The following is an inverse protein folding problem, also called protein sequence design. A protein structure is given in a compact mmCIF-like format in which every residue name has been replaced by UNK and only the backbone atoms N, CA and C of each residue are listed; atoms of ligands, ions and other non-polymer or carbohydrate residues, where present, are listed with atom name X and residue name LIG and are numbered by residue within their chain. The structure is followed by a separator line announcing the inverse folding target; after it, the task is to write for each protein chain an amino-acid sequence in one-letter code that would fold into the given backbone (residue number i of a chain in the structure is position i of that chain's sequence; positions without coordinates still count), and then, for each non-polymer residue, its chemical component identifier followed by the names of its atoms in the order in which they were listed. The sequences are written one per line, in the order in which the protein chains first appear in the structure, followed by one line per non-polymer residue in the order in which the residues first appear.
data_IF_783815239789
#
_entry.id   IF_783815239789
#
_cell.length_a   1.000
_cell.length_b   1.000
_cell.length_c   1.000
_cell.angle_alpha   90.00
_cell.angle_beta   90.00
_cell.angle_gamma   90.00
#
_symmetry.space_group_name_H-M   'P 1'
#
loop_
_entity.id
_entity.type
_entity.pdbx_description
1 polymer ?
#
# COMPACT_ATOMS: atom_id res chain seq x y z
N UNK A 1 -4.10 -16.02 1.45
CA UNK A 1 -5.19 -16.30 2.50
C UNK A 1 -4.85 -15.97 4.10
N UNK A 2 -3.38 -15.76 4.38
CA UNK A 2 -3.37 -15.34 5.78
C UNK A 2 -4.24 -13.83 5.96
N UNK A 3 -4.12 -13.32 5.43
CA UNK A 3 -4.65 -11.20 5.31
C UNK A 3 -5.67 -11.49 5.26
N UNK A 4 -6.74 -12.74 5.08
CA UNK A 4 -8.21 -12.89 4.67
C UNK A 4 -8.50 -13.24 5.98
N UNK A 5 -7.76 -14.11 6.47
CA UNK A 5 -8.37 -14.73 7.95
C UNK A 5 -8.29 -13.43 8.82
N UNK A 6 -6.91 -12.76 9.01
CA UNK A 6 -6.80 -12.29 10.01
C UNK A 6 -7.84 -10.95 10.12
N UNK A 7 -8.31 -10.44 9.03
CA UNK A 7 -9.27 -9.41 9.01
C UNK A 7 -10.44 -9.91 9.13
N UNK A 8 -10.81 -10.90 8.47
CA UNK A 8 -12.06 -11.93 8.97
C UNK A 8 -12.61 -12.15 10.36
N UNK A 9 -10.86 -11.92 11.24
CA UNK A 9 -11.27 -12.41 12.64
C UNK A 9 -11.45 -11.12 13.39
N UNK A 10 -11.04 -10.01 13.11
CA UNK A 10 -10.73 -8.78 13.43
C UNK A 10 -12.61 -8.03 13.47
N UNK A 11 -12.89 -8.81 12.44
CA UNK A 11 -14.83 -8.15 12.21
C UNK A 11 -14.40 -6.05 12.36
N UNK A 12 -13.82 -6.01 11.33
CA UNK A 12 -13.80 -4.22 11.19
C UNK A 12 -14.24 -3.80 10.26
N UNK A 13 -15.05 -3.10 9.89
CA UNK A 13 -15.48 -2.29 8.07
C UNK A 13 -13.93 -2.30 7.90
N UNK A 14 -13.75 -3.29 6.34
CA UNK A 14 -12.76 -3.30 5.71
C UNK A 14 -13.33 -3.11 4.06
N UNK A 15 -12.26 -1.81 3.45
CA UNK A 15 -12.22 -1.67 2.13
C UNK A 15 -11.19 -2.47 1.28
N UNK A 16 -11.81 -3.37 0.67
CA UNK A 16 -10.76 -4.60 0.06
C UNK A 16 -10.52 -4.15 -1.95
N UNK A 17 -9.42 -3.79 -2.30
CA UNK A 17 -9.37 -3.73 -3.26
C UNK A 17 -8.43 -4.63 -3.65
N UNK A 18 -8.83 -4.78 -4.94
CA UNK A 18 -8.71 -6.46 -5.63
C UNK A 18 -7.13 -6.14 -6.30
N UNK A 19 -6.22 -7.12 -6.23
CA UNK A 19 -4.99 -7.26 -7.02
C UNK A 19 -4.83 -6.55 -8.31
N UNK A 20 -4.04 -5.78 -8.60
CA UNK A 20 -3.94 -5.45 -10.00
C UNK A 20 -3.36 -6.45 -10.52
N UNK A 21 -3.78 -6.26 -12.29
CA UNK A 21 -3.28 -7.50 -13.05
C UNK A 21 -1.79 -7.68 -12.98
N UNK A 22 -1.46 -8.28 -12.63
CA UNK A 22 0.16 -8.91 -12.36
C UNK A 22 0.40 -10.54 -12.89
N UNK A 23 1.15 -10.51 -13.07
CA UNK A 23 1.49 -12.39 -13.82
C UNK A 23 1.43 -13.03 -12.38
N UNK A 24 0.35 -13.71 -11.77
CA UNK A 24 -0.09 -14.32 -11.10
C UNK A 24 -1.03 -14.03 -9.98
N UNK A 25 -1.99 -12.94 -10.50
CA UNK A 25 -3.21 -12.20 -9.71
C UNK A 25 -4.50 -12.83 -9.63
N UNK A 26 -4.64 -14.07 -10.73
CA UNK A 26 -5.30 -14.64 -10.83
C UNK A 26 -5.81 -16.06 -9.20
N UNK A 27 -4.55 -16.22 -9.23
CA UNK A 27 -4.53 -16.98 -7.96
C UNK A 27 -4.65 -16.44 -6.75
N UNK A 28 -4.69 -14.94 -6.57
CA UNK A 28 -5.39 -14.16 -5.51
C UNK A 28 -6.87 -13.57 -5.31
N UNK A 29 -6.86 -13.76 -6.90
CA UNK A 29 -8.28 -13.31 -6.93
C UNK A 29 -9.44 -14.65 -6.68
N UNK A 30 -8.39 -15.98 -7.16
CA UNK A 30 -9.66 -17.06 -6.71
C UNK A 30 -9.43 -17.38 -5.32
N UNK A 31 -8.38 -17.47 -4.46
CA UNK A 31 -8.61 -17.18 -2.87
C UNK A 31 -9.31 -16.08 -2.26
N UNK A 32 -9.10 -15.14 -2.56
CA UNK A 32 -10.73 -13.92 -2.34
C UNK A 32 -11.54 -14.97 -2.88
N UNK A 33 -12.16 -15.24 -3.65
CA UNK A 33 -13.59 -15.96 -4.11
C UNK A 33 -13.88 -17.01 -3.55
N UNK A 34 -13.37 -17.75 -3.21
CA UNK A 34 -13.21 -19.12 -2.27
C UNK A 34 -13.71 -18.86 -0.91
N UNK A 35 -13.15 -17.64 -0.50
CA UNK A 35 -13.42 -17.24 0.85
C UNK A 35 -14.57 -16.31 1.05
N UNK A 36 -15.66 -15.99 -0.01
CA UNK A 36 -15.97 -14.87 0.29
C UNK A 36 -17.49 -16.22 0.13
N UNK A 37 -16.98 -17.40 -1.02
CA UNK A 37 -18.15 -18.50 -0.69
C UNK A 37 -18.40 -19.19 0.94
N UNK A 38 -17.31 -19.49 1.61
CA UNK A 38 -17.32 -20.02 2.82
C UNK A 38 -16.94 -19.09 4.18
N UNK A 39 -17.25 -17.92 4.11
CA UNK A 39 -17.25 -17.19 5.16
C UNK A 39 -18.42 -16.27 5.06
N UNK A 40 -18.77 -15.75 6.20
CA UNK A 40 -19.39 -14.54 6.30
C UNK A 40 -18.49 -13.27 6.58
N UNK A 41 -18.54 -12.61 5.56
CA UNK A 41 -17.80 -11.09 5.10
C UNK A 41 -18.71 -10.13 5.14
N UNK A 42 -20.00 -10.06 5.80
CA UNK A 42 -20.66 -8.57 5.43
C UNK A 42 -19.57 -6.79 5.72
N UNK A 43 -19.02 -7.38 6.53
CA UNK A 43 -17.67 -6.59 6.93
C UNK A 43 -16.55 -5.87 6.13
N UNK A 44 -16.60 -6.17 4.96
CA UNK A 44 -15.73 -6.41 3.78
C UNK A 44 -16.68 -5.57 2.86
N UNK A 45 -16.29 -4.92 2.35
CA UNK A 45 -16.49 -4.03 1.24
C UNK A 45 -14.92 -4.23 -0.76
N UNK A 46 -15.97 -5.03 -1.43
CA UNK A 46 -14.60 -4.86 -2.60
C UNK A 46 -14.66 -3.77 -3.28
N UNK A 47 -13.43 -3.81 -3.73
CA UNK A 47 -13.42 -2.50 -5.01
C UNK A 47 -12.45 -3.12 -5.95
N UNK A 48 -12.93 -3.06 -7.33
CA UNK A 48 -12.20 -2.97 -8.69
C UNK A 48 -11.29 -1.75 -8.60
N UNK A 49 -11.35 -0.70 -8.85
CA UNK A 49 -11.11 0.21 -8.94
C UNK A 49 -11.53 1.46 -8.64
N UNK A 50 -10.58 2.88 -8.01
CA UNK A 50 -11.27 4.06 -7.43
C UNK A 50 -10.36 4.92 -8.11
N UNK A 51 -11.10 5.73 -8.32
CA UNK A 51 -10.18 7.19 -9.09
C UNK A 51 -9.03 7.69 -7.73
N UNK A 52 -7.93 7.91 -8.29
CA UNK A 52 -7.23 8.13 -7.38
C UNK A 52 -7.04 9.21 -6.32
N UNK A 53 -7.77 10.15 -6.58
CA UNK A 53 -8.14 11.06 -5.76
C UNK A 53 -9.04 10.50 -4.40
N UNK A 54 -9.63 10.08 -5.19
CA UNK A 54 -11.08 9.60 -3.84
C UNK A 54 -10.29 8.47 -3.02
N UNK A 55 -9.32 7.59 -3.89
CA UNK A 55 -8.72 6.75 -2.84
C UNK A 55 -7.30 7.23 -1.51
N UNK A 56 -6.88 8.41 -2.23
CA UNK A 56 -5.97 9.22 -1.26
C UNK A 56 -7.28 10.05 -0.08
N UNK A 57 -8.31 9.71 -0.80
CA UNK A 57 -9.43 10.82 0.51
C UNK A 57 -10.43 8.67 1.70
N UNK A 58 -10.05 8.72 0.56
CA UNK A 58 -10.35 7.12 1.68
C UNK A 58 -9.09 6.96 2.80
N UNK A 59 -7.81 6.69 2.55
CA UNK A 59 -6.75 6.94 3.26
C UNK A 59 -6.53 7.11 4.31
N UNK A 60 -6.31 8.81 3.83
CA UNK A 60 -6.55 9.94 4.93
C UNK A 60 -7.87 9.72 6.10
N UNK A 61 -8.55 8.68 5.91
CA UNK A 61 -10.06 8.75 6.72
C UNK A 61 -10.29 7.40 6.83
N UNK A 62 -8.95 6.45 6.89
CA UNK A 62 -9.06 4.83 7.05
C UNK A 62 -7.88 5.10 8.19
N UNK A 63 -8.35 3.95 9.51
CA UNK A 63 -7.54 4.24 10.38
C UNK A 63 -6.09 2.83 10.12
N UNK A 64 -5.77 2.59 9.18
CA UNK A 64 -4.92 1.81 9.14
C UNK A 64 -4.89 1.38 7.38
N UNK A 65 -3.96 1.05 6.76
CA UNK A 65 -3.70 0.63 5.44
C UNK A 65 -3.06 -0.74 5.72
N UNK A 66 -3.39 -1.83 5.26
CA UNK A 66 -3.08 -3.60 5.19
C UNK A 66 -2.46 -3.91 3.82
N UNK A 67 -1.82 -4.38 3.85
CA UNK A 67 -1.59 -5.22 2.28
C UNK A 67 0.55 -5.08 2.08
N UNK A 68 0.63 -4.25 0.55
CA UNK A 68 2.36 -4.45 0.19
C UNK A 68 2.31 -3.52 -1.03
N UNK A 69 1.32 -2.83 -1.13
CA UNK A 69 1.07 -1.53 -1.75
C UNK A 69 1.88 -0.76 -1.82
N UNK A 70 2.76 -0.04 -3.03
CA UNK A 70 3.42 1.32 -2.88
C UNK A 70 2.83 2.49 -1.87
N UNK A 71 1.54 2.35 -2.43
CA UNK A 71 0.87 3.68 -1.22
C UNK A 71 0.63 3.72 0.20
N UNK A 72 0.81 2.54 0.67
CA UNK A 72 1.63 2.21 2.03
C UNK A 72 2.89 3.40 2.87
N UNK A 73 3.89 2.99 1.57
CA UNK A 73 5.43 3.52 1.47
C UNK A 73 5.29 4.76 1.59
N UNK A 74 5.22 5.43 0.42
CA UNK A 74 4.84 6.81 0.04
C UNK A 74 4.15 7.77 0.30
N UNK A 75 2.57 7.60 -0.07
CA UNK A 75 1.73 8.36 0.03
C UNK A 75 1.48 8.51 1.22
N UNK A 76 1.28 7.25 2.37
CA UNK A 76 0.93 6.84 3.63
C UNK A 76 1.71 7.53 4.35
N UNK A 77 2.77 7.81 4.12
CA UNK A 77 3.90 8.12 5.33
C UNK A 77 3.86 9.30 4.74
N UNK A 78 2.97 10.41 4.41
CA UNK A 78 2.92 11.98 3.81
C UNK A 78 2.02 12.34 4.68
N UNK A 79 0.63 11.53 4.23
CA UNK A 79 -0.87 11.28 5.19
C UNK A 79 -0.76 11.27 6.37
N UNK A 80 0.67 10.84 7.18
CA UNK A 80 0.20 9.86 8.61
C UNK A 80 -0.85 9.10 8.53
N UNK A 81 -0.91 7.94 7.86
CA UNK A 81 -1.78 6.44 7.85
C UNK A 81 -0.67 6.05 8.65
N UNK A 82 -1.54 5.09 9.25
CA UNK A 82 -1.06 4.12 9.70
C UNK A 82 -0.45 2.79 9.03
N UNK A 83 0.13 2.35 8.56
CA UNK A 83 0.41 1.01 7.20
C UNK A 83 0.92 -0.21 8.32
N UNK A 84 0.50 -1.63 7.98
CA UNK A 84 0.99 -2.56 7.84
C UNK A 84 1.29 -3.10 6.77
N UNK A 85 2.77 -2.94 6.17
CA UNK A 85 3.64 -3.71 4.99
C UNK A 85 3.58 -5.55 5.29
N UNK A 86 3.15 -6.04 4.30
CA UNK A 86 2.91 -7.33 4.67
C UNK A 86 4.20 -8.08 3.60
N UNK A 87 4.82 -8.85 3.47
CA UNK A 87 5.99 -9.69 3.12
C UNK A 87 6.49 -8.44 2.15
N UNK A 88 7.86 -8.93 1.17
CA UNK A 88 8.95 -8.67 1.24
C UNK A 88 8.93 -7.81 -0.44
N UNK A 89 7.76 -7.26 -0.88
CA UNK A 89 7.05 -6.64 -2.36
C UNK A 89 7.76 -4.61 -2.25
N UNK A 90 7.85 -4.44 -0.47
CA UNK A 90 8.26 -2.67 -0.69
C UNK A 90 10.25 -2.97 0.19
N UNK A 91 10.61 -4.18 -0.18
CA UNK A 91 12.02 -4.32 0.31
C UNK A 91 13.14 -3.47 -0.71
N UNK A 92 13.62 -2.97 0.21
CA UNK A 92 15.05 -1.76 -0.42
C UNK A 92 14.25 -0.20 -0.58
N UNK A 93 12.97 0.07 0.08
CA UNK A 93 12.53 1.57 0.15
C UNK A 93 12.81 1.63 1.53
N UNK A 94 12.71 3.10 1.69
CA UNK A 94 12.97 4.18 3.10
C UNK A 94 11.40 3.86 3.42
N UNK A 95 11.43 3.55 4.95
CA UNK A 95 10.50 3.70 5.68
C UNK A 95 10.06 4.94 6.60
N UNK A 96 8.39 5.44 6.34
CA UNK A 96 7.99 6.35 7.44
C UNK A 96 7.72 5.47 8.59
N UNK A 97 7.32 6.93 9.74
CA UNK A 97 7.59 6.34 11.06
C UNK A 97 6.15 5.36 11.01
N UNK A 98 5.45 5.88 9.85
CA UNK A 98 3.94 4.97 9.97
C UNK A 98 3.86 3.58 9.22
N UNK A 99 5.07 2.82 9.01
CA UNK A 99 5.22 1.73 8.65
C UNK A 99 5.47 0.54 9.90
N UNK A 100 4.60 -0.32 9.49
CA UNK A 100 4.83 -1.43 10.14
C UNK A 100 5.35 -3.32 9.63
N UNK A 101 6.15 -3.59 9.50
CA UNK A 101 6.64 -4.85 8.58
C UNK A 101 6.41 -6.08 9.09
N UNK A 102 5.46 -6.92 8.58
CA UNK A 102 5.36 -8.22 9.09
C UNK A 102 5.67 -9.26 8.20
N UNK A 103 6.03 -10.63 8.25
CA UNK A 103 5.58 -11.83 7.26
C UNK A 103 4.02 -12.06 6.84
N UNK A 104 3.91 -13.11 6.22
CA UNK A 104 2.48 -13.93 5.69
C UNK A 104 2.05 -14.48 6.67
N UNK A 105 2.15 -13.99 8.09
CA UNK A 105 1.45 -14.90 8.83
C UNK A 105 0.34 -13.98 9.62
N UNK A 106 -0.75 -15.01 9.55
CA UNK A 106 -2.21 -14.40 9.73
C UNK A 106 -1.92 -13.81 11.76
N UNK A 107 -1.34 -14.27 12.41
CA UNK A 107 -0.96 -13.81 14.19
C UNK A 107 -0.44 -12.46 14.12
N UNK A 108 0.79 -12.26 13.27
CA UNK A 108 1.49 -11.43 13.42
C UNK A 108 0.80 -10.36 12.15
N UNK A 109 0.19 -10.51 11.44
CA UNK A 109 -0.98 -9.52 10.69
C UNK A 109 -1.95 -8.69 11.59
N UNK A 110 -2.63 -10.26 12.41
CA UNK A 110 -3.65 -9.32 13.29
C UNK A 110 -2.56 -8.32 14.20
N UNK A 111 -1.83 -8.94 15.12
CA UNK A 111 -1.09 -8.21 15.84
C UNK A 111 -1.02 -6.67 15.64
N UNK A 112 0.15 -6.94 14.49
CA UNK A 112 0.38 -5.51 13.67
C UNK A 112 -0.82 -4.76 13.55
N UNK A 113 -1.59 -5.19 12.82
CA UNK A 113 -3.00 -4.19 12.72
C UNK A 113 -3.54 -3.67 14.31
N UNK A 114 -3.85 -5.05 15.21
CA UNK A 114 -4.45 -3.95 16.39
C UNK A 114 -3.45 -2.77 17.11
N UNK A 115 -1.89 -3.36 17.14
CA UNK A 115 -0.95 -2.02 17.51
C UNK A 115 -1.28 -0.73 16.79
N UNK A 116 -0.79 -1.27 15.32
CA UNK A 116 -1.60 0.18 14.93
C UNK A 116 -2.94 0.72 15.05
N UNK A 117 -3.72 0.54 15.04
CA UNK A 117 -5.09 1.36 15.14
C UNK A 117 -4.73 1.79 17.10
N UNK A 118 -4.41 1.55 17.67
CA UNK A 118 -4.25 2.10 19.00
C UNK A 118 -3.20 2.97 19.17
N UNK A 119 -2.43 3.58 17.75
CA UNK A 119 -1.26 4.36 17.67
C UNK A 119 -2.23 5.98 17.54
N UNK A 120 -1.62 7.00 18.60
CA UNK A 120 -1.89 7.93 17.98
C UNK A 120 -0.81 8.98 17.85
N UNK A 121 0.21 8.94 17.40
CA UNK A 121 1.70 9.49 17.75
C UNK A 121 2.34 9.60 15.93
N UNK A 122 1.35 9.28 15.12
CA UNK A 122 1.90 9.37 13.96
C UNK A 122 2.03 9.95 13.17
N UNK A 123 3.00 10.92 12.72
CA UNK A 123 3.53 12.16 12.26
C UNK A 123 3.56 11.68 10.62
N UNK A 124 3.42 13.22 9.92
CA UNK A 124 3.29 13.14 8.28
C UNK A 124 5.19 13.07 8.50
N UNK A 125 5.60 12.56 7.25
CA UNK A 125 6.91 12.40 6.78
C UNK A 125 7.14 12.63 5.58
N UNK A 126 8.01 13.83 4.77
CA UNK A 126 8.66 13.69 3.57
C UNK A 126 9.86 13.29 3.17
N UNK A 127 9.59 12.19 3.77
CA UNK A 127 10.75 10.92 3.39
C UNK A 127 10.93 10.83 1.73
N UNK A 128 9.63 10.97 0.93
CA UNK A 128 9.70 10.76 -0.83
C UNK A 128 9.00 12.12 -1.26
N UNK A 129 9.62 13.39 -0.95
CA UNK A 129 9.48 14.30 -1.61
C UNK A 129 8.13 15.76 -1.04
N UNK A 130 8.45 16.88 -1.44
CA UNK A 130 7.71 17.65 -1.08
C UNK A 130 6.98 18.81 -1.85
N UNK A 131 6.48 17.65 -2.94
CA UNK A 131 5.74 17.70 -3.69
C UNK A 131 6.06 18.86 -4.97
N UNK A 132 7.18 18.83 -5.00
CA UNK A 132 8.15 19.94 -5.73
C UNK A 132 8.91 19.20 -6.79
N UNK A 133 8.58 17.74 -6.96
CA UNK A 133 9.53 17.03 -8.05
C UNK A 133 9.07 17.15 -9.69
N UNK A 134 7.85 17.60 -9.86
CA UNK A 134 7.59 18.12 -11.35
C UNK A 134 8.33 19.31 -11.95
N UNK A 135 8.08 20.48 -10.78
CA UNK A 135 8.87 21.58 -11.04
C UNK A 135 10.12 21.34 -11.66
N UNK A 136 11.12 20.76 -10.43
CA UNK A 136 12.34 20.63 -10.61
C UNK A 136 13.19 20.29 -11.74
N UNK A 137 12.12 18.91 -12.41
CA UNK A 137 12.33 17.68 -13.34
C UNK A 137 12.22 18.67 -14.57
N UNK A 138 11.00 19.58 -14.72
CA UNK A 138 10.99 20.51 -15.66
C UNK A 138 12.25 21.56 -16.09
N UNK A 139 12.87 21.97 -14.88
CA UNK A 139 13.97 22.82 -15.04
C UNK A 139 15.29 22.23 -15.45
N UNK A 140 15.56 20.98 -14.72
CA UNK A 140 16.62 20.12 -14.85
C UNK A 140 16.25 19.83 -16.55
N UNK A 141 15.39 19.44 -16.86
CA UNK A 141 14.80 18.79 -18.84
C UNK A 141 15.11 20.28 -19.56
N UNK A 142 15.28 21.04 -19.21
CA UNK A 142 15.20 22.58 -19.88
C UNK A 142 16.23 23.36 -20.00
N UNK A 143 17.27 22.80 -19.41
CA UNK A 143 18.60 23.76 -18.83
C UNK A 143 19.35 22.68 -18.92
N UNK A 144 19.07 21.17 -19.21
CA UNK A 144 20.69 20.22 -18.96
C UNK A 144 21.03 20.24 -20.50
N UNK A 145 22.32 19.87 -20.53
CA UNK A 145 23.13 20.26 -21.80
C UNK A 145 22.52 18.41 -22.29
N UNK A 146 21.73 18.22 -23.53
CA UNK A 146 21.83 17.05 -24.29
C UNK A 146 22.69 16.15 -24.53
N UNK A 147 23.04 15.33 -23.80
CA UNK A 147 24.33 14.13 -24.30
C UNK A 147 23.50 12.96 -24.92
N UNK A 148 24.71 12.75 -26.08
CA UNK A 148 24.37 11.51 -27.02
C UNK A 148 25.27 9.99 -26.29
N UNK A 149 25.10 9.05 -25.95
CA UNK A 149 26.62 8.40 -25.98
C UNK A 149 26.16 6.93 -27.05
N UNK A 150 26.20 6.96 -28.16
CA UNK A 150 26.00 5.94 -29.55
C UNK A 150 27.10 4.97 -29.09
N UNK A 151 26.39 4.46 -28.23
CA UNK A 151 26.94 2.39 -28.13
C UNK A 151 26.75 2.06 -29.30
N UNK A 152 27.93 1.65 -30.45
CA UNK A 152 27.41 0.52 -31.18
C UNK A 152 28.27 -0.80 -30.73
N UNK A 153 27.37 -1.61 -30.89
CA UNK A 153 27.57 -3.35 -30.56
C UNK A 153 28.18 -3.49 -31.73
N UNK A 154 29.43 -3.39 -31.68
CA UNK A 154 30.44 -4.36 -32.57
C UNK A 154 30.89 -5.56 -31.81
#
# INVERSE_FOLDING_TARGET
EETLHAIHQLKLPTFWFWSNVDAGSDGTSNGIRAFRESHDIEHIHFFKNMEPEDFLKLLINSQCLVGNSSVGIRECAYLAVPVVNIGVRQDGRERGPNVMDVHYDRKQIKQAIQTQLARTDIASSHIYGDGQAGGRIAEILASAPLTFTKRLPY
#
